data_IF_506235299691
#
_entry.id   IF_506235299691
#
_cell.length_a   1.000
_cell.length_b   1.000
_cell.length_c   1.000
_cell.angle_alpha   90.00
_cell.angle_beta   90.00
_cell.angle_gamma   90.00
#
_symmetry.space_group_name_H-M   'P 1'
#
loop_
_entity.id
_entity.type
_entity.pdbx_description
1 polymer ?
#
# COMPACT_ATOMS: atom_id res chain seq x y z
N UNK A 1 -33.53 18.24 13.16
CA UNK A 1 -32.87 17.69 14.10
C UNK A 1 -31.22 16.84 13.66
N UNK A 2 -31.92 15.84 12.81
CA UNK A 2 -30.61 14.80 12.14
C UNK A 2 -29.54 15.33 11.55
N UNK A 3 -29.64 16.53 10.28
CA UNK A 3 -28.22 17.64 9.94
C UNK A 3 -27.52 18.16 10.87
N UNK A 4 -28.45 18.54 12.47
CA UNK A 4 -27.31 19.32 13.32
C UNK A 4 -26.79 18.22 14.02
N UNK A 5 -26.71 17.03 14.45
CA UNK A 5 -26.43 15.78 15.17
C UNK A 5 -25.05 15.01 14.45
N UNK A 6 -25.09 14.61 13.07
CA UNK A 6 -24.63 14.38 11.82
C UNK A 6 -23.36 15.59 11.69
N UNK A 7 -23.71 16.86 12.19
CA UNK A 7 -22.81 18.07 12.27
C UNK A 7 -21.81 18.27 13.16
N UNK A 8 -22.26 17.66 14.47
CA UNK A 8 -21.95 18.18 15.25
C UNK A 8 -20.99 16.73 15.82
N UNK A 9 -21.53 15.73 15.68
CA UNK A 9 -20.82 14.16 15.08
C UNK A 9 -19.63 14.43 14.63
N UNK A 10 -19.23 15.21 13.32
CA UNK A 10 -18.42 14.97 12.37
C UNK A 10 -17.84 16.18 13.08
N UNK A 11 -17.96 17.39 13.50
CA UNK A 11 -17.06 18.04 13.97
C UNK A 11 -15.90 17.95 15.25
N UNK A 12 -16.62 16.57 16.10
CA UNK A 12 -15.95 15.89 17.26
C UNK A 12 -14.91 14.86 16.28
N UNK A 13 -15.08 14.22 15.40
CA UNK A 13 -14.12 13.67 15.02
C UNK A 13 -13.14 14.41 14.40
N UNK A 14 -13.51 15.01 13.43
CA UNK A 14 -12.11 16.08 13.22
C UNK A 14 -11.41 16.52 13.97
N UNK A 15 -11.83 17.14 15.37
CA UNK A 15 -10.90 17.40 16.55
C UNK A 15 -10.40 16.90 17.07
N UNK A 16 -10.84 15.32 16.84
CA UNK A 16 -10.34 14.05 17.70
C UNK A 16 -9.33 13.95 16.73
N UNK A 17 -9.14 13.45 15.58
CA UNK A 17 -8.25 13.46 14.58
C UNK A 17 -6.69 14.34 14.71
N UNK A 18 -7.25 15.33 14.43
CA UNK A 18 -6.22 16.79 14.39
C UNK A 18 -5.52 16.83 15.74
N UNK A 19 -5.83 16.25 16.95
CA UNK A 19 -5.28 16.69 18.31
C UNK A 19 -4.47 15.01 18.22
N UNK A 20 -5.08 13.97 17.83
CA UNK A 20 -4.11 12.62 17.74
C UNK A 20 -2.83 12.55 16.73
N UNK A 21 -3.68 13.66 15.32
CA UNK A 21 -2.31 13.67 14.52
C UNK A 21 -0.93 14.84 14.85
N UNK A 22 -1.28 15.75 15.85
CA UNK A 22 -0.24 16.50 16.60
C UNK A 22 0.32 15.53 17.89
N UNK A 23 -0.39 14.49 18.24
CA UNK A 23 0.42 13.92 19.37
C UNK A 23 0.85 12.97 18.51
N UNK A 24 0.95 12.37 17.14
CA UNK A 24 1.64 11.56 16.09
C UNK A 24 3.00 12.63 15.73
N UNK A 25 2.82 13.74 15.43
CA UNK A 25 3.96 14.52 14.87
C UNK A 25 4.86 14.34 16.33
N UNK A 26 4.53 14.81 17.57
CA UNK A 26 5.12 15.38 18.76
C UNK A 26 5.67 13.56 19.28
N UNK A 27 5.03 12.43 19.30
CA UNK A 27 6.18 11.07 19.53
C UNK A 27 6.81 11.03 18.55
N UNK A 28 6.80 10.77 17.39
CA UNK A 28 7.71 10.91 16.13
C UNK A 28 8.86 11.73 16.14
N UNK A 29 8.25 13.39 16.88
CA UNK A 29 10.21 13.83 17.46
C UNK A 29 10.62 13.46 18.21
N UNK A 30 9.86 13.09 19.71
CA UNK A 30 10.45 12.41 20.35
C UNK A 30 10.98 11.28 20.43
N UNK A 31 10.68 10.65 19.38
CA UNK A 31 11.61 9.42 18.89
C UNK A 31 12.70 9.77 18.45
N UNK A 32 13.42 10.55 17.64
CA UNK A 32 14.47 11.40 17.80
C UNK A 32 15.52 11.12 18.90
N UNK A 33 14.69 11.64 19.99
CA UNK A 33 15.57 11.52 21.48
C UNK A 33 15.41 10.11 21.81
N UNK A 34 15.50 9.31 21.41
CA UNK A 34 15.06 7.84 21.71
C UNK A 34 13.70 7.32 22.44
N UNK A 35 12.83 7.90 22.75
CA UNK A 35 11.47 7.80 23.31
C UNK A 35 10.62 6.90 22.53
N UNK A 36 10.41 5.90 22.59
CA UNK A 36 9.77 4.26 22.29
C UNK A 36 8.33 4.91 22.73
N UNK A 37 7.75 5.23 23.67
CA UNK A 37 6.62 5.11 23.70
C UNK A 37 5.52 6.38 23.03
N UNK A 38 4.53 6.06 22.36
CA UNK A 38 3.51 6.83 21.76
C UNK A 38 2.06 7.15 22.57
N UNK A 39 1.96 8.29 22.39
CA UNK A 39 0.47 8.73 23.18
C UNK A 39 -0.72 8.66 22.43
N UNK A 40 -0.44 8.66 21.39
CA UNK A 40 -1.48 8.85 19.96
C UNK A 40 -1.65 7.41 19.55
N UNK A 41 -2.58 7.07 18.20
CA UNK A 41 -3.10 5.92 17.65
C UNK A 41 -3.20 6.27 16.51
N UNK A 42 -2.79 5.13 15.72
CA UNK A 42 -2.63 5.52 14.04
C UNK A 42 -3.51 6.56 13.17
N UNK A 43 -2.60 7.45 12.66
CA UNK A 43 -3.35 8.45 12.09
C UNK A 43 -3.69 8.20 10.20
N UNK A 44 -2.95 6.92 10.62
CA UNK A 44 -2.79 6.35 8.63
C UNK A 44 -3.10 4.79 8.58
N UNK A 45 -4.14 3.97 8.31
CA UNK A 45 -4.41 2.68 8.56
C UNK A 45 -5.04 2.16 6.82
N UNK A 46 -4.41 1.35 6.83
CA UNK A 46 -4.41 0.05 5.25
C UNK A 46 -5.16 -0.92 5.96
N UNK A 47 -5.97 -0.85 5.40
CA UNK A 47 -6.96 -2.19 5.49
C UNK A 47 -6.50 -3.16 4.44
N UNK A 48 -6.67 -4.29 4.07
CA UNK A 48 -6.43 -5.49 2.47
C UNK A 48 -7.96 -6.18 2.72
N UNK A 49 -8.79 -5.42 1.88
CA UNK A 49 -9.73 -5.93 1.09
C UNK A 49 -9.94 -7.54 0.61
N UNK A 50 -8.83 -8.30 0.15
CA UNK A 50 -8.56 -9.01 -0.35
C UNK A 50 -6.65 -9.36 -0.29
N UNK A 51 -6.59 -10.68 -0.12
CA UNK A 51 -5.54 -11.05 0.05
C UNK A 51 -4.69 -11.75 -1.51
N UNK A 52 -5.56 -12.02 -2.19
CA UNK A 52 -5.23 -12.90 -3.19
C UNK A 52 -5.51 -11.66 -4.80
N UNK A 53 -4.58 -12.52 -5.55
CA UNK A 53 -4.84 -11.46 -6.98
C UNK A 53 -4.92 -12.46 -8.46
N UNK A 54 -5.53 -11.74 -9.18
CA UNK A 54 -5.71 -12.90 -11.04
C UNK A 54 -4.64 -12.61 -11.51
N UNK A 55 -3.78 -11.65 -10.94
CA UNK A 55 -2.12 -11.35 -11.84
C UNK A 55 -0.77 -12.31 -11.36
N UNK A 56 -0.10 -11.83 -11.99
CA UNK A 56 0.99 -12.70 -11.17
C UNK A 56 2.64 -12.30 -11.75
N UNK A 57 2.36 -10.48 -11.05
CA UNK A 57 3.39 -9.98 -11.26
C UNK A 57 4.96 -10.73 -10.57
N UNK A 58 6.04 -10.46 -11.28
CA UNK A 58 7.06 -11.28 -11.03
C UNK A 58 7.77 -10.63 -9.65
N UNK A 59 7.48 -9.27 -9.22
CA UNK A 59 8.12 -8.85 -8.14
C UNK A 59 7.20 -8.40 -6.80
N UNK A 60 5.81 -8.96 -7.31
CA UNK A 60 4.60 -9.27 -6.15
C UNK A 60 4.51 -10.23 -5.41
N UNK A 61 4.68 -10.59 -4.16
CA UNK A 61 4.82 -11.52 -3.23
C UNK A 61 3.32 -12.60 -3.71
N UNK A 62 1.90 -11.63 -3.90
CA UNK A 62 1.08 -12.72 -4.09
C UNK A 62 1.10 -13.22 -5.54
N UNK A 63 1.94 -12.27 -6.53
CA UNK A 63 1.82 -13.28 -7.78
C UNK A 63 3.43 -14.42 -7.74
N UNK A 64 4.12 -14.22 -6.73
CA UNK A 64 5.39 -15.37 -6.92
C UNK A 64 4.66 -16.54 -6.32
N UNK A 65 3.96 -16.60 -5.56
CA UNK A 65 3.19 -17.81 -4.65
C UNK A 65 3.85 -18.13 -3.58
N UNK A 66 3.29 -17.76 -2.32
CA UNK A 66 4.02 -17.73 -1.07
C UNK A 66 3.91 -19.32 -0.96
N UNK A 67 5.26 -20.14 -0.69
CA UNK A 67 5.35 -21.27 -0.40
C UNK A 67 5.35 -21.10 1.43
N UNK A 68 4.88 -22.19 1.78
CA UNK A 68 4.25 -22.67 3.14
C UNK A 68 5.48 -21.93 4.58
N UNK A 69 6.65 -22.24 4.06
CA UNK A 69 7.56 -21.36 4.66
C UNK A 69 8.55 -20.34 4.29
N UNK A 70 8.07 -19.19 3.77
CA UNK A 70 8.67 -18.50 3.37
C UNK A 70 10.43 -17.95 2.53
N UNK A 71 10.42 -19.45 2.07
CA UNK A 71 11.44 -19.60 0.64
C UNK A 71 10.24 -19.67 -0.38
N UNK A 72 11.21 -18.84 -1.53
CA UNK A 72 10.66 -19.17 -2.95
C UNK A 72 11.73 -20.01 -3.66
N UNK A 73 10.89 -21.43 -4.11
CA UNK A 73 11.72 -22.12 -4.42
C UNK A 73 11.45 -21.86 -5.58
N UNK A 74 12.67 -21.47 -6.00
CA UNK A 74 13.12 -21.46 -7.71
C UNK A 74 13.41 -22.54 -8.27
N UNK A 75 12.65 -22.96 -8.98
CA UNK A 75 12.80 -24.60 -10.03
C UNK A 75 13.33 -23.83 -11.05
N UNK A 76 14.01 -24.30 -12.08
CA UNK A 76 14.52 -23.98 -13.30
C UNK A 76 13.08 -24.20 -14.40
N UNK A 77 13.09 -23.53 -14.98
CA UNK A 77 12.54 -23.13 -16.22
C UNK A 77 12.02 -24.20 -17.11
N UNK A 78 11.38 -24.89 -16.63
CA UNK A 78 10.01 -25.54 -17.51
C UNK A 78 8.51 -25.30 -17.08
N UNK A 79 7.78 -24.71 -17.77
CA UNK A 79 6.33 -24.62 -17.63
C UNK A 79 5.89 -25.79 -17.55
N UNK A 80 4.97 -26.38 -16.74
CA UNK A 80 3.83 -26.87 -17.00
C UNK A 80 2.41 -26.14 -15.96
N UNK A 81 1.68 -25.58 -17.07
CA UNK A 81 0.60 -25.21 -16.24
C UNK A 81 -0.27 -25.80 -15.37
N UNK A 82 0.07 -25.90 -14.28
CA UNK A 82 -1.01 -26.95 -13.35
C UNK A 82 -1.45 -25.71 -12.47
N UNK A 83 -2.79 -25.10 -12.64
CA UNK A 83 -3.71 -24.66 -11.09
C UNK A 83 -2.92 -25.20 -10.10
N UNK A 84 -2.22 -24.38 -9.19
CA UNK A 84 -1.82 -24.92 -8.35
C UNK A 84 -2.74 -24.20 -7.24
N UNK A 85 -3.36 -24.69 -6.68
CA UNK A 85 -3.84 -24.25 -5.49
C UNK A 85 -2.65 -24.25 -4.46
N UNK A 86 -2.62 -22.93 -3.48
CA UNK A 86 -2.13 -22.65 -2.51
C UNK A 86 -2.56 -23.91 -1.20
N UNK A 87 -2.00 -24.67 -1.56
CA UNK A 87 -2.32 -25.31 0.29
C UNK A 87 -1.78 -24.86 1.52
N UNK A 88 -3.18 -24.05 1.81
CA UNK A 88 -3.34 -24.14 3.10
C UNK A 88 -4.17 -22.39 3.40
N UNK A 89 -4.82 -21.34 2.75
CA UNK A 89 -5.80 -20.83 2.59
C UNK A 89 -6.35 -20.30 1.21
N UNK A 90 -7.25 -20.18 0.78
CA UNK A 90 -7.80 -20.40 -0.18
C UNK A 90 -7.92 -18.22 -0.12
N UNK A 91 -7.93 -17.88 -1.44
CA UNK A 91 -7.91 -16.67 -0.92
C UNK A 91 -9.11 -15.90 -0.49
N UNK A 92 -8.93 -15.05 0.56
CA UNK A 92 -10.07 -14.68 1.44
C UNK A 92 -9.67 -13.00 1.15
N UNK A 93 -11.38 -12.87 1.47
CA UNK A 93 -11.69 -11.35 1.50
C UNK A 93 -12.78 -10.98 3.15
N UNK A 94 -11.77 -9.61 3.17
CA UNK A 94 -12.28 -9.05 4.52
C UNK A 94 -13.59 -9.38 4.26
N UNK A 95 -14.42 -9.66 5.53
CA UNK A 95 -15.69 -9.54 5.32
C UNK A 95 -16.49 -8.45 6.51
N UNK A 96 -17.47 -7.76 5.74
CA UNK A 96 -18.07 -6.88 6.34
C UNK A 96 -18.05 -6.33 8.07
N UNK A 97 -18.28 -7.68 8.69
CA UNK A 97 -18.02 -7.49 10.04
C UNK A 97 -16.79 -7.04 10.24
N UNK A 98 -16.12 -7.93 9.71
CA UNK A 98 -14.44 -7.50 10.38
C UNK A 98 -13.92 -5.96 10.08
N UNK A 99 -14.68 -5.84 9.17
CA UNK A 99 -14.29 -4.33 8.58
C UNK A 99 -15.14 -3.48 9.54
N UNK A 100 -16.24 -3.63 9.61
CA UNK A 100 -17.33 -2.83 10.58
C UNK A 100 -16.23 -1.97 12.15
N UNK A 101 -15.50 -3.94 12.18
CA UNK A 101 -14.85 -3.63 14.15
C UNK A 101 -13.19 -2.93 13.70
N UNK A 102 -12.77 -3.19 12.95
CA UNK A 102 -11.86 -1.88 12.52
C UNK A 102 -12.04 -0.97 12.12
N UNK A 103 -13.36 -0.46 11.55
CA UNK A 103 -13.63 1.01 11.32
C UNK A 103 -14.37 1.54 12.60
N UNK A 104 -15.00 0.87 13.55
CA UNK A 104 -15.23 1.29 14.95
C UNK A 104 -14.60 1.45 15.74
N UNK A 105 -13.33 1.02 15.55
CA UNK A 105 -11.74 1.73 16.45
C UNK A 105 -10.75 2.61 15.70
N UNK A 106 -10.46 2.64 14.42
CA UNK A 106 -9.81 3.82 13.88
C UNK A 106 -10.52 4.68 13.43
N UNK A 107 -11.83 5.09 13.16
CA UNK A 107 -12.43 6.28 13.10
C UNK A 107 -12.48 7.60 13.55
N UNK A 108 -12.06 7.92 14.53
CA UNK A 108 -11.77 8.67 15.95
C UNK A 108 -10.39 9.51 15.41
N UNK A 109 -9.65 8.70 15.01
CA UNK A 109 -8.30 9.01 15.35
C UNK A 109 -7.55 8.91 13.77
N UNK A 110 -8.16 7.79 12.38
CA UNK A 110 -7.59 8.35 11.60
C UNK A 110 -7.74 9.45 10.59
N UNK A 111 -7.26 9.67 9.77
CA UNK A 111 -7.44 10.77 8.65
C UNK A 111 -7.22 9.93 7.57
N UNK A 112 -6.74 8.99 7.01
CA UNK A 112 -6.95 8.67 6.30
C UNK A 112 -7.13 6.96 6.12
N UNK A 113 -7.85 6.11 5.39
CA UNK A 113 -8.46 4.68 5.23
C UNK A 113 -7.82 3.98 3.84
N UNK A 114 -7.04 3.26 3.51
CA UNK A 114 -6.36 2.93 2.28
C UNK A 114 -6.73 1.31 2.33
N UNK A 115 -7.58 0.77 0.76
CA UNK A 115 -8.24 -0.50 0.76
C UNK A 115 -7.02 -1.06 -0.33
N UNK A 116 -6.09 -1.50 0.36
CA UNK A 116 -4.80 -2.30 -0.57
C UNK A 116 -3.54 -2.45 0.46
N UNK A 117 -3.24 -3.53 0.17
CA UNK A 117 -2.15 -4.25 1.01
C UNK A 117 -1.58 -4.82 -0.13
N UNK A 118 -1.83 -6.29 0.43
CA UNK A 118 -1.71 -7.49 -1.11
C UNK A 118 -2.72 -7.54 -1.64
N UNK A 119 -2.71 -8.68 -2.75
CA UNK A 119 -3.51 -9.21 -3.34
C UNK A 119 -4.70 -8.04 -4.38
N UNK A 120 -5.60 -8.03 -4.70
CA UNK A 120 -6.55 -7.24 -6.10
C UNK A 120 -8.06 -7.11 -4.95
N UNK A 121 -8.07 -5.44 -4.45
CA UNK A 121 -8.85 -5.18 -3.68
C UNK A 121 -10.53 -5.11 -4.53
N UNK A 122 -10.39 -4.77 -6.11
CA UNK A 122 -11.74 -5.40 -6.52
C UNK A 122 -11.79 -7.07 -6.74
N UNK A 123 -11.72 -7.45 -6.38
CA UNK A 123 -12.03 -9.15 -6.11
C UNK A 123 -13.09 -9.12 -4.68
N UNK A 124 -13.09 -8.00 -3.58
CA UNK A 124 -13.72 -8.08 -3.25
C UNK A 124 -15.02 -7.44 -3.20
N UNK A 125 -16.17 -7.70 -3.33
CA UNK A 125 -16.95 -6.99 -3.61
C UNK A 125 -18.21 -6.73 -2.95
N UNK A 126 -18.11 -6.34 -1.74
CA UNK A 126 -18.45 -5.35 -0.39
C UNK A 126 -17.38 -4.42 -0.52
N UNK A 127 -15.95 -3.87 -1.14
CA UNK A 127 -15.39 -2.95 -1.26
C UNK A 127 -16.56 -1.82 -1.83
N UNK A 128 -16.91 -1.28 -2.23
CA UNK A 128 -17.63 -0.25 -2.88
C UNK A 128 -18.77 0.34 -0.98
N UNK A 129 -19.22 -1.00 -0.85
CA UNK A 129 -19.94 -0.43 0.93
C UNK A 129 -18.44 -0.62 1.77
N UNK A 130 -17.67 -0.85 1.79
CA UNK A 130 -17.09 -0.50 3.22
C UNK A 130 -16.25 0.81 2.80
N UNK A 131 -15.81 1.40 1.57
CA UNK A 131 -15.54 2.87 1.10
C UNK A 131 -16.90 3.87 1.76
N UNK A 132 -17.84 3.03 1.27
CA UNK A 132 -18.90 4.47 1.59
C UNK A 132 -19.27 4.66 3.02
N UNK A 133 -18.76 3.10 4.26
CA UNK A 133 -18.81 3.51 5.41
C UNK A 133 -17.66 4.67 6.23
N UNK A 134 -16.39 4.10 5.56
CA UNK A 134 -15.18 4.33 5.64
C UNK A 134 -15.51 6.47 5.49
N UNK A 135 -16.03 6.55 4.14
CA UNK A 135 -16.59 8.07 3.87
C UNK A 135 -17.31 8.82 4.44
N UNK A 136 -18.39 8.09 5.07
CA UNK A 136 -19.27 8.43 5.59
C UNK A 136 -18.61 9.01 7.36
N UNK A 137 -17.69 8.31 7.58
CA UNK A 137 -16.77 8.25 8.97
C UNK A 137 -15.94 9.49 8.62
N UNK A 138 -16.09 10.18 7.57
CA UNK A 138 -15.11 11.04 7.16
C UNK A 138 -13.53 11.19 7.49
N UNK A 139 -13.35 9.65 6.81
CA UNK A 139 -11.53 9.31 6.46
C UNK A 139 -11.80 9.44 4.96
N UNK A 140 -10.59 9.55 4.69
CA UNK A 140 -9.98 10.23 3.13
C UNK A 140 -9.87 8.74 2.45
N UNK A 141 -10.33 8.52 1.64
CA UNK A 141 -10.25 7.21 1.25
C UNK A 141 -9.60 6.87 -0.18
N UNK A 142 -8.79 5.49 0.02
CA UNK A 142 -7.76 5.53 -1.34
C UNK A 142 -7.90 4.04 -1.72
N UNK A 143 -8.10 3.84 -2.92
CA UNK A 143 -7.96 2.12 -3.39
C UNK A 143 -7.11 2.48 -4.54
N UNK A 144 -6.01 1.29 -4.54
CA UNK A 144 -4.83 0.87 -5.75
C UNK A 144 -5.63 -0.39 -6.54
N UNK A 145 -5.80 -0.64 -7.50
CA UNK A 145 -6.23 -1.59 -8.24
C UNK A 145 -5.20 -2.25 -9.60
N UNK A 146 -5.35 -3.32 -10.04
CA UNK A 146 -4.72 -3.15 -11.52
C UNK A 146 -5.85 -3.26 -12.32
N UNK A 147 -6.58 -2.58 -12.21
CA UNK A 147 -8.04 -2.46 -12.86
C UNK A 147 -8.55 -3.79 -13.56
N UNK A 148 -8.30 -4.82 -14.09
CA UNK A 148 -8.70 -6.11 -14.43
C UNK A 148 -10.20 -6.20 -14.51
N UNK A 149 -10.56 -6.08 -13.12
CA UNK A 149 -11.95 -6.19 -12.45
C UNK A 149 -12.54 -5.17 -12.46
N UNK A 150 -12.43 -4.16 -13.17
CA UNK A 150 -13.00 -2.70 -12.80
C UNK A 150 -13.90 -2.15 -14.21
N UNK A 151 -14.90 -2.82 -14.23
CA UNK A 151 -16.25 -3.37 -15.22
C UNK A 151 -16.93 -1.30 -14.76
N UNK A 152 -18.12 -1.05 -15.67
CA UNK A 152 -18.51 0.06 -15.65
C UNK A 152 -19.43 -0.06 -14.34
N UNK A 153 -19.73 -1.15 -13.81
CA UNK A 153 -21.09 -1.03 -12.92
C UNK A 153 -20.08 -0.92 -11.49
N UNK A 154 -19.04 -1.27 -10.92
CA UNK A 154 -17.41 -1.19 -10.29
C UNK A 154 -17.36 0.38 -10.63
N UNK A 155 -17.01 0.99 -11.56
CA UNK A 155 -16.18 2.11 -11.18
C UNK A 155 -17.69 2.92 -11.06
N UNK A 156 -18.94 2.90 -11.59
CA UNK A 156 -20.11 3.40 -10.80
C UNK A 156 -20.16 3.20 -9.23
N UNK A 157 -20.14 2.27 -8.79
CA UNK A 157 -20.46 1.72 -7.30
C UNK A 157 -19.23 2.33 -6.53
N UNK A 158 -18.07 2.73 -7.22
CA UNK A 158 -16.96 3.40 -6.37
C UNK A 158 -17.01 4.73 -6.26
N UNK A 159 -17.75 5.69 -8.01
CA UNK A 159 -17.76 6.75 -7.22
C UNK A 159 -19.30 7.17 -6.56
N UNK A 160 -20.32 6.37 -6.48
CA UNK A 160 -21.13 6.71 -5.45
C UNK A 160 -20.54 6.64 -4.26
N UNK A 161 -19.42 5.39 -3.90
CA UNK A 161 -19.04 5.35 -2.44
C UNK A 161 -18.36 6.92 -1.98
N UNK A 162 -17.91 7.86 -2.64
CA UNK A 162 -17.49 8.80 -2.51
C UNK A 162 -16.20 8.42 -1.76
N UNK A 163 -15.22 7.53 -3.01
CA UNK A 163 -14.19 7.36 -2.90
C UNK A 163 -13.13 8.31 -3.30
N UNK A 164 -12.35 9.19 -2.22
CA UNK A 164 -11.43 10.36 -2.87
C UNK A 164 -10.45 10.01 -3.81
N UNK A 165 -10.23 9.08 -3.58
CA UNK A 165 -8.35 8.64 -4.75
C UNK A 165 -9.01 7.14 -5.23
N UNK A 166 -8.46 6.99 -6.75
CA UNK A 166 -7.95 5.68 -7.20
C UNK A 166 -6.90 5.88 -7.75
N UNK A 167 -6.11 4.59 -7.31
CA UNK A 167 -5.18 4.64 -8.64
C UNK A 167 -4.92 3.20 -9.04
N UNK A 168 -4.78 3.53 -10.49
CA UNK A 168 -4.56 2.47 -11.40
C UNK A 168 -3.44 2.26 -12.00
N UNK A 169 -3.09 1.46 -11.77
CA UNK A 169 -1.29 0.61 -11.84
C UNK A 169 -1.31 0.08 -13.44
N UNK A 170 -0.95 0.81 -14.08
CA UNK A 170 -0.66 0.11 -15.62
C UNK A 170 0.81 0.12 -16.01
N UNK A 171 1.81 -0.94 -16.04
CA UNK A 171 3.32 -0.69 -16.16
C UNK A 171 3.74 -0.82 -17.17
N UNK A 172 2.81 -0.73 -18.62
CA UNK A 172 3.12 -1.03 -19.94
C UNK A 172 2.08 -0.04 -20.66
N UNK A 173 2.35 -0.03 -21.98
CA UNK A 173 1.26 0.44 -22.92
C UNK A 173 1.47 0.33 -24.03
N UNK A 174 2.13 -0.69 -24.39
CA UNK A 174 2.31 -1.99 -25.44
C UNK A 174 1.66 -3.24 -24.73
N UNK A 175 1.20 -4.30 -25.89
CA UNK A 175 0.59 -5.55 -25.37
C UNK A 175 1.88 -6.32 -24.71
N UNK A 176 3.22 -6.11 -25.09
CA UNK A 176 4.40 -6.54 -25.05
C UNK A 176 5.20 -5.72 -23.44
N UNK A 177 5.27 -4.95 -23.57
CA UNK A 177 6.02 -3.80 -22.22
C UNK A 177 4.95 -4.52 -21.18
N UNK A 178 3.61 -4.48 -21.25
CA UNK A 178 2.35 -4.59 -20.39
C UNK A 178 2.72 -5.76 -19.53
N UNK A 179 2.32 -6.67 -20.65
CA UNK A 179 2.38 -8.51 -20.13
C UNK A 179 3.84 -8.85 -19.44
N UNK A 180 4.88 -8.11 -20.01
CA UNK A 180 6.24 -8.44 -19.18
C UNK A 180 6.35 -8.19 -17.88
N UNK A 181 5.40 -7.31 -17.02
CA UNK A 181 5.71 -6.84 -16.09
C UNK A 181 3.83 -7.65 -15.24
N UNK A 182 2.87 -7.43 -15.53
CA UNK A 182 1.29 -7.57 -15.53
C UNK A 182 1.17 -9.13 -15.80
N UNK A 183 2.26 -9.94 -15.62
CA UNK A 183 1.76 -11.47 -16.21
C UNK A 183 0.43 -12.23 -16.06
N UNK A 184 -0.09 -12.33 -17.21
CA UNK A 184 -1.91 -13.13 -16.90
C UNK A 184 -2.69 -12.05 -17.03
N UNK A 185 -2.81 -10.50 -17.22
CA UNK A 185 -3.07 -9.59 -17.64
C UNK A 185 -3.46 -8.97 -18.81
N UNK A 186 -4.76 -8.03 -19.22
CA UNK A 186 -4.97 -7.60 -20.61
C UNK A 186 -4.67 -6.18 -20.13
N UNK A 187 -3.90 -5.53 -21.26
CA UNK A 187 -3.35 -3.99 -21.10
C UNK A 187 -5.28 -3.44 -21.55
N UNK A 188 -6.01 -3.99 -22.73
CA UNK A 188 -7.14 -3.58 -22.98
C UNK A 188 -8.30 -3.70 -22.17
N UNK A 189 -8.04 -4.70 -20.86
CA UNK A 189 -8.56 -4.39 -20.22
C UNK A 189 -8.84 -2.90 -19.29
N UNK A 190 -7.48 -3.39 -18.95
CA UNK A 190 -6.93 -1.98 -17.48
C UNK A 190 -7.62 -0.76 -18.43
N UNK A 191 -6.97 -0.48 -19.52
CA UNK A 191 -7.59 0.89 -20.02
C UNK A 191 -9.03 0.80 -20.36
N UNK A 192 -9.97 0.17 -20.73
CA UNK A 192 -10.99 0.21 -20.59
C UNK A 192 -11.80 0.56 -19.32
N UNK A 193 -11.05 -0.11 -17.63
CA UNK A 193 -11.28 0.17 -17.02
C UNK A 193 -10.82 1.49 -16.12
N UNK A 194 -10.23 2.13 -17.02
CA UNK A 194 -9.82 3.72 -16.73
C UNK A 194 -10.92 4.84 -16.93
N UNK A 195 -10.87 4.23 -18.81
CA UNK A 195 -12.20 4.57 -19.43
C UNK A 195 -13.28 4.77 -18.57
N UNK A 196 -13.98 3.40 -17.95
CA UNK A 196 -14.94 3.32 -16.96
C UNK A 196 -14.72 4.66 -16.19
N UNK A 197 -13.82 4.70 -15.15
CA UNK A 197 -14.02 5.70 -13.86
C UNK A 197 -13.70 7.08 -14.74
N UNK A 198 -13.72 7.16 -15.65
CA UNK A 198 -13.87 8.91 -16.74
C UNK A 198 -15.18 8.94 -16.40
N UNK A 199 -15.55 8.27 -17.25
CA UNK A 199 -17.53 8.40 -17.57
C UNK A 199 -17.92 8.15 -16.33
N UNK A 200 -17.62 7.31 -15.14
CA UNK A 200 -18.55 7.35 -13.98
C UNK A 200 -18.00 8.78 -13.46
N UNK A 201 -17.10 9.34 -13.19
CA UNK A 201 -16.31 10.70 -12.94
C UNK A 201 -17.52 11.46 -13.07
N UNK A 202 -17.56 11.49 -14.48
CA UNK A 202 -18.31 12.56 -15.20
C UNK A 202 -19.72 12.77 -15.07
N UNK A 203 -20.19 11.54 -15.20
CA UNK A 203 -21.47 11.08 -15.12
C UNK A 203 -22.25 11.34 -13.70
N UNK A 204 -21.39 11.50 -12.48
CA UNK A 204 -22.08 11.59 -11.04
C UNK A 204 -21.25 13.13 -10.67
N UNK A 205 -20.72 13.80 -11.49
CA UNK A 205 -19.95 15.10 -11.14
C UNK A 205 -19.11 14.50 -9.85
N UNK A 206 -18.58 13.48 -9.72
CA UNK A 206 -17.55 13.62 -9.03
C UNK A 206 -15.76 13.79 -8.62
N UNK A 207 -15.70 14.56 -7.64
CA UNK A 207 -14.30 14.96 -7.62
C UNK A 207 -13.43 13.86 -7.52
N UNK A 208 -13.66 12.69 -7.50
CA UNK A 208 -12.43 11.35 -7.28
C UNK A 208 -10.78 11.96 -8.08
N UNK A 209 -10.46 11.58 -7.42
CA UNK A 209 -9.15 12.05 -8.08
C UNK A 209 -8.76 10.41 -8.58
N UNK A 210 -8.45 10.18 -9.85
CA UNK A 210 -7.88 9.22 -10.75
C UNK A 210 -6.59 9.24 -10.79
N UNK A 211 -5.73 8.56 -10.29
CA UNK A 211 -4.01 8.84 -10.68
C UNK A 211 -3.57 7.46 -11.14
N UNK A 212 -3.16 7.54 -12.05
CA UNK A 212 -1.91 6.69 -13.17
C UNK A 212 -0.67 6.09 -12.44
N UNK A 213 -0.36 5.41 -11.90
CA UNK A 213 0.27 4.93 -11.45
C UNK A 213 1.57 3.72 -12.22
N UNK A 214 2.85 4.23 -12.73
CA UNK A 214 3.53 3.35 -13.62
C UNK A 214 4.35 3.11 -12.61
N UNK A 215 5.07 1.72 -12.51
CA UNK A 215 6.59 1.51 -12.19
C UNK A 215 7.37 1.87 -13.06
N UNK A 216 8.65 2.15 -13.25
CA UNK A 216 9.81 2.37 -13.97
C UNK A 216 10.79 1.20 -14.08
N UNK A 217 10.16 0.37 -15.30
CA UNK A 217 11.02 -0.69 -15.64
C UNK A 217 11.57 -0.20 -16.51
N UNK A 218 12.98 -1.30 -16.92
CA UNK A 218 13.58 -1.50 -18.58
C UNK A 218 12.47 -1.83 -19.82
N UNK A 219 11.78 -2.54 -19.31
CA UNK A 219 10.15 -2.83 -20.59
C UNK A 219 9.57 -1.81 -20.78
N UNK A 220 9.15 -1.00 -20.00
CA UNK A 220 8.49 0.22 -20.59
C UNK A 220 9.68 1.60 -20.47
N UNK A 221 10.49 1.56 -20.72
CA UNK A 221 11.54 3.46 -20.51
C UNK A 221 11.12 3.84 -21.73
N UNK A 222 11.30 3.15 -22.95
CA UNK A 222 11.08 3.67 -24.40
C UNK A 222 9.15 4.89 -24.21
N UNK A 223 8.41 4.05 -23.36
CA UNK A 223 7.35 4.67 -23.49
C UNK A 223 6.98 5.63 -22.06
N UNK A 224 7.90 6.33 -21.45
CA UNK A 224 7.70 7.46 -20.65
C UNK A 224 6.88 8.68 -21.17
N UNK A 225 8.02 9.14 -21.51
CA UNK A 225 7.92 10.18 -22.28
C UNK A 225 5.87 10.14 -23.36
N UNK A 226 6.03 9.21 -24.12
CA UNK A 226 4.47 9.17 -24.72
C UNK A 226 3.55 9.30 -23.25
N UNK A 227 3.85 8.28 -22.29
CA UNK A 227 2.86 8.36 -20.96
C UNK A 227 2.59 9.67 -20.43
N UNK A 228 3.52 10.14 -20.42
CA UNK A 228 3.48 11.93 -19.50
C UNK A 228 2.57 13.04 -20.37
N UNK A 229 2.66 12.42 -21.57
CA UNK A 229 1.76 13.52 -22.58
C UNK A 229 1.13 13.23 -22.54
N UNK A 230 0.17 12.09 -22.47
CA UNK A 230 -1.30 11.37 -23.04
C UNK A 230 -2.03 10.78 -21.52
N UNK A 231 -1.58 10.56 -20.57
CA UNK A 231 -2.47 10.29 -19.26
C UNK A 231 -3.29 10.81 -19.07
N UNK A 232 -3.72 12.16 -19.68
CA UNK A 232 -4.97 12.66 -19.12
C UNK A 232 -6.01 12.20 -20.37
N UNK A 233 -5.96 11.70 -21.58
CA UNK A 233 -6.23 11.27 -22.46
C UNK A 233 -6.89 10.30 -22.18
N UNK A 234 -6.38 9.14 -21.75
CA UNK A 234 -6.45 8.07 -21.21
C UNK A 234 -7.38 8.16 -20.01
N UNK A 235 -7.75 9.35 -19.20
CA UNK A 235 -8.68 8.95 -18.41
C UNK A 235 -8.38 9.70 -16.93
N UNK A 236 -6.71 9.66 -17.30
CA UNK A 236 -6.51 9.67 -15.36
C UNK A 236 -6.31 11.44 -15.31
N UNK A 237 -6.70 11.88 -14.02
CA UNK A 237 -6.10 13.16 -13.53
C UNK A 237 -5.17 13.61 -12.86
N UNK A 238 -4.48 12.17 -12.92
CA UNK A 238 -2.77 12.60 -12.17
C UNK A 238 -1.93 11.48 -12.83
N UNK A 239 -0.67 11.48 -12.90
CA UNK A 239 0.51 10.47 -13.31
C UNK A 239 1.65 10.26 -11.95
N UNK A 240 1.85 9.39 -11.81
CA UNK A 240 3.08 8.99 -10.72
C UNK A 240 3.92 8.09 -11.50
N UNK A 241 5.12 8.33 -11.86
CA UNK A 241 5.83 7.49 -11.51
C UNK A 241 6.98 6.77 -10.74
N UNK A 242 6.69 5.65 -10.42
CA UNK A 242 7.48 4.79 -8.90
C UNK A 242 8.61 4.37 -9.33
N UNK A 243 9.78 3.73 -8.50
CA UNK A 243 10.97 2.85 -8.75
C UNK A 243 10.46 1.67 -8.48
N UNK A 244 10.49 0.41 -9.33
CA UNK A 244 10.17 -0.71 -8.90
C UNK A 244 10.79 -0.96 -7.74
N UNK A 245 10.52 -1.99 -6.79
CA UNK A 245 10.74 -2.55 -4.97
C UNK A 245 11.67 -3.85 -5.72
N UNK A 246 12.41 -4.37 -5.73
CA UNK A 246 12.60 -6.18 -6.80
C UNK A 246 13.50 -6.53 -5.64
N UNK A 247 13.11 -7.63 -5.10
CA UNK A 247 13.32 -8.65 -4.43
C UNK A 247 15.18 -9.37 -4.50
N UNK A 248 15.31 -9.60 -5.84
CA UNK A 248 16.67 -10.18 -5.87
C UNK A 248 17.73 -8.98 -7.39
N UNK A 249 18.09 -7.93 -6.08
CA UNK A 249 18.45 -6.61 -6.89
C UNK A 249 20.23 -6.82 -6.86
N UNK A 250 20.81 -7.49 -5.82
CA UNK A 250 22.15 -7.52 -5.52
C UNK A 250 23.43 -7.60 -6.67
N UNK A 251 23.04 -8.77 -7.39
CA UNK A 251 23.80 -9.07 -9.04
C UNK A 251 22.83 -7.79 -10.35
N UNK A 252 21.93 -7.58 -9.62
CA UNK A 252 21.46 -7.08 -11.08
C UNK A 252 20.19 -7.68 -11.49
N UNK A 253 18.77 -6.73 -12.10
CA UNK A 253 17.88 -7.67 -12.10
C UNK A 253 17.17 -6.88 -13.97
N UNK A 254 16.76 -8.01 -14.45
CA UNK A 254 16.05 -7.47 -15.85
C UNK A 254 15.51 -6.32 -15.93
N UNK A 255 14.46 -6.11 -14.65
CA UNK A 255 13.54 -5.02 -14.67
C UNK A 255 13.95 -3.91 -14.24
N UNK A 256 15.57 -3.68 -13.95
CA UNK A 256 16.42 -2.52 -13.93
C UNK A 256 16.17 -1.15 -15.38
N UNK A 257 15.90 -0.55 -14.58
CA UNK A 257 15.84 0.92 -16.09
C UNK A 257 17.31 1.11 -16.01
N UNK A 258 17.24 1.14 -17.39
CA UNK A 258 18.97 1.30 -18.31
C UNK A 258 19.44 2.44 -17.53
N UNK A 259 18.76 3.87 -16.89
CA UNK A 259 19.14 4.49 -16.61
C UNK A 259 19.28 4.43 -14.94
N UNK A 260 20.20 4.62 -14.04
CA UNK A 260 20.30 4.34 -12.90
C UNK A 260 19.42 5.50 -11.82
N UNK A 261 19.46 6.45 -12.61
CA UNK A 261 18.40 7.26 -11.71
C UNK A 261 17.09 7.52 -11.88
N UNK A 262 16.42 6.73 -12.28
CA UNK A 262 14.97 5.77 -12.29
C UNK A 262 15.26 4.37 -11.28
N UNK A 263 16.33 4.16 -11.29
CA UNK A 263 16.39 2.80 -10.62
C UNK A 263 16.14 2.87 -9.06
N UNK A 264 15.97 2.20 -7.92
CA UNK A 264 15.51 2.36 -6.68
C UNK A 264 17.37 2.17 -6.06
N UNK A 265 17.89 1.52 -7.03
CA UNK A 265 19.30 0.75 -6.40
C UNK A 265 20.32 1.57 -7.30
N UNK A 266 21.80 1.78 -7.06
CA UNK A 266 22.82 1.94 -7.03
C UNK A 266 23.67 0.81 -7.29
N UNK A 267 24.44 1.11 -8.54
CA UNK A 267 25.53 0.50 -8.82
C UNK A 267 27.06 0.73 -8.18
N UNK A 268 28.27 -0.50 -7.23
CA UNK A 268 29.00 0.10 -6.97
C UNK A 268 30.00 -0.06 -7.37
N UNK A 269 31.02 0.25 -7.12
CA UNK A 269 32.31 0.05 -7.70
C UNK A 269 32.58 -1.69 -7.93
N UNK A 270 32.30 -2.65 -6.91
CA UNK A 270 32.19 -3.89 -6.95
C UNK A 270 31.53 -4.52 -7.68
N UNK A 271 30.85 -3.97 -8.46
CA UNK A 271 29.81 -4.48 -9.20
C UNK A 271 28.36 -4.77 -8.88
N UNK A 272 28.62 -4.75 -7.53
CA UNK A 272 27.28 -4.94 -7.14
C UNK A 272 26.09 -3.81 -6.81
N UNK A 273 24.94 -3.70 -6.59
CA UNK A 273 23.66 -2.70 -6.50
C UNK A 273 23.26 -2.86 -5.21
N UNK A 274 23.35 -1.94 -4.70
CA UNK A 274 22.89 -1.23 -3.12
C UNK A 274 21.14 -0.05 -3.18
N UNK A 275 20.77 -0.48 -2.07
CA UNK A 275 19.27 0.89 -1.94
C UNK A 275 19.85 1.96 -2.15
N UNK A 276 19.46 2.64 -3.08
CA UNK A 276 19.03 4.00 -2.88
C UNK A 276 18.70 4.91 -1.79
N UNK A 277 19.31 4.89 -0.84
CA UNK A 277 18.51 5.61 0.37
C UNK A 277 18.29 7.31 0.47
N UNK A 278 17.51 7.97 0.85
CA UNK A 278 17.18 9.57 0.81
C UNK A 278 18.23 9.93 1.16
N UNK A 279 18.87 11.10 0.54
CA UNK A 279 20.56 11.69 1.12
C UNK A 279 19.39 12.58 1.97
N UNK A 280 18.18 13.02 2.56
CA UNK A 280 17.74 13.47 3.70
C UNK A 280 18.05 13.37 4.78
N UNK A 281 18.27 12.10 4.69
CA UNK A 281 18.79 11.45 6.12
C UNK A 281 20.08 12.21 7.22
N UNK A 282 20.79 12.48 5.91
CA UNK A 282 22.27 12.77 6.87
C UNK A 282 22.77 14.33 7.43
N UNK A 283 21.88 15.47 7.40
CA UNK A 283 22.19 16.37 7.60
C UNK A 283 21.79 17.13 8.62
N UNK A 284 20.80 16.82 9.91
CA UNK A 284 20.23 17.84 10.43
C UNK A 284 20.62 17.88 12.31
N UNK A 285 21.20 16.60 12.54
CA UNK A 285 21.48 15.99 13.68
C UNK A 285 22.61 15.45 14.44
N UNK A 286 23.21 16.29 15.13
CA UNK A 286 24.84 16.36 15.79
C UNK A 286 24.99 14.59 16.65
N UNK A 287 24.14 13.83 16.27
CA UNK A 287 23.98 12.46 16.70
C UNK A 287 24.39 11.36 15.32
N UNK A 288 25.42 10.83 15.96
CA UNK A 288 25.86 9.87 14.73
C UNK A 288 24.40 8.23 15.53
N UNK A 289 23.59 8.29 15.38
CA UNK A 289 22.23 7.30 15.34
C UNK A 289 23.02 6.63 13.54
N UNK A 290 23.05 5.23 13.98
CA UNK A 290 22.97 4.18 12.73
C UNK A 290 21.63 3.87 11.85
N UNK A 291 20.86 4.62 12.81
CA UNK A 291 19.18 4.47 11.92
C UNK A 291 18.02 5.53 12.94
N UNK A 292 17.52 5.81 12.15
CA UNK A 292 16.36 6.94 11.93
C UNK A 292 15.04 6.30 12.23
N UNK A 293 14.41 6.71 13.41
CA UNK A 293 13.10 6.31 13.62
C UNK A 293 12.12 6.54 12.09
N UNK A 294 11.39 5.31 11.57
CA UNK A 294 10.66 5.24 10.54
C UNK A 294 9.12 5.66 10.65
N UNK A 295 8.88 7.11 10.16
CA UNK A 295 7.77 7.61 10.23
C UNK A 295 6.13 6.64 10.32
N UNK A 296 6.50 5.93 9.41
CA UNK A 296 5.34 5.21 9.53
C UNK A 296 5.12 3.95 10.54
N UNK A 297 5.89 3.74 11.30
CA UNK A 297 5.99 2.74 12.25
C UNK A 297 5.47 3.91 13.69
N UNK A 298 5.10 4.98 13.73
CA UNK A 298 4.73 5.97 13.96
C UNK A 298 3.55 6.79 13.89
N UNK A 299 2.97 6.38 12.32
CA UNK A 299 1.84 7.28 12.06
C UNK A 299 0.61 6.02 11.91
N UNK A 300 1.30 4.38 11.26
CA UNK A 300 0.10 3.86 11.07
C UNK A 300 0.43 2.26 10.98
N UNK A 301 -0.64 1.56 10.57
CA UNK A 301 -0.38 0.10 10.36
C UNK A 301 -1.15 -0.60 9.28
N UNK A 302 -0.92 -1.18 9.08
CA UNK A 302 -1.94 -1.91 8.18
C UNK A 302 -2.28 -3.85 8.98
N UNK A 303 -4.12 -3.63 8.20
CA UNK A 303 -4.92 -4.70 8.68
C UNK A 303 -5.37 -5.15 7.76
N UNK A 304 -4.80 -6.88 7.90
CA UNK A 304 -5.23 -7.96 7.20
C UNK A 304 -6.64 -8.03 7.06
N UNK A 305 -6.75 -8.86 5.96
CA UNK A 305 -8.23 -9.70 5.88
C UNK A 305 -9.16 -10.20 6.72
N UNK A 306 -8.01 -10.66 7.83
CA UNK A 306 -8.27 -11.06 9.10
C UNK A 306 -8.61 -10.69 10.46
N UNK A 307 -8.41 -9.65 10.49
CA UNK A 307 -8.19 -8.53 11.52
C UNK A 307 -6.73 -8.69 11.89
N UNK A 308 -5.93 -9.02 11.81
CA UNK A 308 -4.30 -8.67 11.96
C UNK A 308 -4.01 -7.59 11.97
N UNK A 309 -3.11 -7.01 12.99
CA UNK A 309 -2.42 -5.87 12.86
C UNK A 309 -0.87 -6.15 12.55
N UNK A 310 -0.52 -5.64 11.39
CA UNK A 310 1.27 -5.23 10.88
C UNK A 310 1.50 -4.07 11.42
N UNK A 311 2.91 -4.37 11.44
CA UNK A 311 3.19 -2.49 12.04
C UNK A 311 3.50 -1.68 10.96
N UNK A 312 3.73 -2.36 9.40
CA UNK A 312 3.98 -1.98 8.38
C UNK A 312 3.66 -2.76 6.50
N UNK A 313 3.76 -1.72 5.29
CA UNK A 313 3.27 -2.79 4.41
C UNK A 313 4.25 -3.33 3.74
N UNK A 314 5.94 -3.17 4.07
CA UNK A 314 6.70 -4.03 3.95
C UNK A 314 6.41 -5.28 4.66
N UNK A 315 5.87 -5.32 6.11
CA UNK A 315 5.99 -7.12 6.60
C UNK A 315 4.74 -7.81 5.93
N UNK A 316 5.09 -8.17 4.35
CA UNK A 316 4.44 -9.14 3.55
C UNK A 316 4.15 -9.98 4.00
N UNK A 317 5.34 -10.89 4.47
CA UNK A 317 4.95 -12.27 5.58
C UNK A 317 4.75 -12.33 7.08
N UNK A 318 3.95 -11.07 7.16
CA UNK A 318 3.57 -10.95 8.46
C UNK A 318 4.27 -11.81 9.52
N UNK A 319 5.38 -11.67 9.41
CA UNK A 319 6.53 -12.28 10.60
C UNK A 319 6.29 -10.96 12.12
N UNK A 320 5.42 -9.57 11.95
CA UNK A 320 5.83 -8.62 12.88
C UNK A 320 4.40 -8.43 13.33
N UNK A 321 3.58 -9.60 13.44
CA UNK A 321 1.97 -9.15 13.52
C UNK A 321 2.21 -8.56 14.90
N UNK A 322 1.60 -7.60 15.36
CA UNK A 322 1.17 -6.94 16.52
C UNK A 322 0.29 -7.32 17.95
N UNK A 323 -0.84 -8.05 16.67
CA UNK A 323 -2.11 -8.06 17.29
C UNK A 323 -3.51 -8.98 16.38
N UNK A 324 -4.63 -8.62 16.59
CA UNK A 324 -5.56 -8.54 16.34
C UNK A 324 -6.59 -8.36 16.54
N UNK A 325 -7.62 -7.20 15.60
CA UNK A 325 -8.34 -6.33 16.29
C UNK A 325 -10.07 -6.85 16.44
N UNK A 326 -9.89 -8.12 15.89
CA UNK A 326 -11.13 -8.96 16.19
C UNK A 326 -11.42 -9.56 17.96
N UNK A 327 -9.95 -9.32 18.20
CA UNK A 327 -10.02 -10.00 19.50
C UNK A 327 -9.56 -9.03 20.48
N UNK A 328 -8.66 -7.74 20.55
CA UNK A 328 -8.10 -6.91 20.96
C UNK A 328 -8.28 -5.53 20.85
N UNK A 329 -8.48 -4.70 21.45
CA UNK A 329 -8.50 -3.10 20.80
C UNK A 329 -7.28 -2.39 20.18
N UNK A 330 -7.24 -1.72 19.32
CA UNK A 330 -6.45 -0.97 18.77
C UNK A 330 -5.31 0.12 19.27
N UNK A 331 -5.92 0.37 20.86
CA UNK A 331 -5.03 0.91 21.85
C UNK A 331 -4.45 -0.15 22.31
N UNK A 332 -4.31 -1.13 22.89
CA UNK A 332 -4.14 -2.53 23.41
C UNK A 332 -2.91 -3.02 22.15
N UNK A 333 -3.05 -3.29 21.05
CA UNK A 333 -2.43 -3.78 19.95
C UNK A 333 -1.36 -2.87 19.54
N UNK A 334 -1.97 -1.01 19.43
CA UNK A 334 -1.00 -0.28 19.34
C UNK A 334 0.64 0.37 20.49
N UNK A 335 0.33 0.39 21.39
CA UNK A 335 0.79 0.87 22.91
C UNK A 335 1.54 -0.34 23.55
N UNK A 336 0.88 -1.70 22.95
CA UNK A 336 1.29 -3.00 23.44
C UNK A 336 2.93 -3.33 23.71
N UNK A 337 3.31 -4.11 23.75
CA UNK A 337 4.75 -4.71 24.21
C UNK A 337 5.28 -5.56 23.04
N UNK A 338 4.77 -5.78 21.86
CA UNK A 338 5.53 -6.08 20.46
C UNK A 338 5.37 -4.83 19.70
N UNK A 339 4.38 -3.95 19.62
CA UNK A 339 4.72 -2.88 19.09
C UNK A 339 6.19 -1.56 19.28
N UNK A 340 5.90 -1.77 21.17
CA UNK A 340 7.04 -1.03 21.58
C UNK A 340 8.39 -1.65 21.24
N UNK A 341 8.84 -2.98 21.64
CA UNK A 341 9.95 -3.73 21.34
C UNK A 341 10.19 -3.44 19.89
N UNK A 342 9.54 -3.65 18.90
CA UNK A 342 9.63 -3.45 17.38
C UNK A 342 10.36 -1.76 17.10
N UNK A 343 9.54 -0.79 17.61
CA UNK A 343 10.23 0.54 17.64
C UNK A 343 11.78 0.78 18.36
N UNK A 344 11.41 0.25 19.66
CA UNK A 344 12.98 -0.34 20.40
C UNK A 344 13.70 -0.62 19.46
N UNK A 345 13.70 -1.70 18.67
CA UNK A 345 14.57 -1.96 18.36
C UNK A 345 15.05 -1.36 16.71
N UNK A 346 14.15 -0.87 16.10
CA UNK A 346 14.30 0.22 14.78
C UNK A 346 15.20 1.53 15.15
N UNK A 347 14.89 1.64 16.87
CA UNK A 347 15.38 2.90 17.73
C UNK A 347 17.06 2.66 18.26
N UNK A 348 17.31 1.60 18.86
CA UNK A 348 18.24 1.28 19.16
C UNK A 348 19.70 0.83 18.29
N UNK A 349 19.12 0.84 16.54
CA UNK A 349 20.36 0.45 15.88
C UNK A 349 21.17 -0.57 15.68
N UNK A 350 21.08 -1.53 17.09
CA UNK A 350 22.29 -1.98 17.12
C UNK A 350 22.17 -3.12 17.20
N UNK A 351 20.90 -3.82 16.70
CA UNK A 351 20.32 -4.93 16.18
C UNK A 351 20.53 -5.02 14.80
N UNK A 352 20.10 -6.14 14.24
CA UNK A 352 19.84 -6.29 12.51
C UNK A 352 19.01 -5.61 12.29
N UNK A 353 18.17 -4.65 11.39
CA UNK A 353 16.95 -4.27 11.16
C UNK A 353 16.26 -5.49 10.44
N UNK A 354 14.98 -5.59 10.95
CA UNK A 354 13.79 -6.37 10.20
C UNK A 354 14.23 -6.83 8.68
N UNK A 355 14.07 -7.87 8.70
CA UNK A 355 13.67 -8.26 6.85
C UNK A 355 13.20 -7.25 6.10
N UNK A 356 11.51 -6.73 6.81
CA UNK A 356 11.04 -5.69 6.00
C UNK A 356 11.45 -4.65 5.87
N UNK A 357 12.34 -4.09 6.97
CA UNK A 357 13.00 -2.91 6.17
C UNK A 357 14.78 -3.04 5.46
N UNK A 358 14.64 -4.04 5.04
CA UNK A 358 16.35 -4.31 3.88
C UNK A 358 16.30 -3.79 3.16
N UNK A 359 15.10 -3.47 2.60
CA UNK A 359 14.82 -3.10 1.02
C UNK A 359 13.65 -1.67 1.35
N UNK A 360 13.88 -1.39 2.24
CA UNK A 360 12.85 -0.18 2.35
C UNK A 360 13.74 1.27 2.06
N UNK A 361 13.27 2.03 1.37
CA UNK A 361 13.86 3.27 0.92
C UNK A 361 13.19 4.71 2.16
N UNK A 362 12.94 4.60 3.00
CA UNK A 362 12.43 5.55 3.97
C UNK A 362 13.33 6.07 5.00
#
# INVERSE_FOLDING_TARGET
>A
MKAVVTSVVLIRFLASRSINQLRCWWSYALSLLGVVRVRHLPTFVSVEPANFCQLRCPECPVGKGKTENGKVKTENGKGKTENRKVKGESGKVMSMEVFEQVLKQVRETAHTMQFYFQGEPLLNKQLPAMIGKAHHAGLYTIVSTNAQALTMLMAQELVKSGLDRIIVSIDGFSEESYAAYRVGGSLHRALEGLEHLREAKMEYGSSIRIELQVLRLRTNEHEWEWIQRNYKTLGATHLVFKTAQLYDYEHGNPLMPSDERYSRYKKSADGTYHLRRSASANSILPFRRKWRPCYRLWSGCVITTAGDVLPCCYDKDHQHKLGNLTAQTLEGVWHGTKANALRKRILDGTEVLPEMCKNCDQ
#
